data_IF_220029147419
#
_entry.id   IF_220029147419
#
_cell.length_a   1.000
_cell.length_b   1.000
_cell.length_c   1.000
_cell.angle_alpha   90.00
_cell.angle_beta   90.00
_cell.angle_gamma   90.00
#
_symmetry.space_group_name_H-M   'P 1'
#
loop_
_entity.id
_entity.type
_entity.pdbx_description
1 polymer ?
#
# COMPACT_ATOMS: atom_id res chain seq x y z
N UNK A 1 -13.97 -26.65 2.06
CA UNK A 1 -13.04 -24.84 1.91
C UNK A 1 -12.41 -24.99 0.44
N UNK A 2 -12.08 -23.52 -0.01
CA UNK A 2 -12.25 -23.41 -1.25
C UNK A 2 -10.63 -22.64 -1.40
N UNK A 3 -10.34 -22.65 -2.56
CA UNK A 3 -8.60 -21.87 -2.65
C UNK A 3 -8.84 -21.65 -3.62
N UNK A 4 -8.31 -19.87 -3.57
CA UNK A 4 -9.14 -18.94 -4.74
C UNK A 4 -7.98 -18.21 -4.66
N UNK A 5 -6.94 -18.54 -6.45
CA UNK A 5 -6.17 -17.85 -7.28
C UNK A 5 -6.21 -16.41 -6.93
N UNK A 6 -4.96 -15.56 -7.45
CA UNK A 6 -4.76 -14.29 -7.75
C UNK A 6 -5.60 -14.12 -9.00
N UNK A 7 -5.79 -14.87 -9.90
CA UNK A 7 -6.36 -13.76 -10.88
C UNK A 7 -7.81 -14.22 -10.88
N UNK A 8 -8.27 -15.09 -10.04
CA UNK A 8 -9.67 -15.23 -9.56
C UNK A 8 -10.20 -14.23 -8.39
N UNK A 9 -9.24 -13.53 -7.54
CA UNK A 9 -9.06 -13.14 -6.15
C UNK A 9 -8.71 -11.29 -7.40
N UNK A 10 -8.28 -10.96 -7.88
CA UNK A 10 -8.47 -10.14 -9.15
C UNK A 10 -9.72 -9.58 -9.93
N UNK A 11 -10.26 -10.44 -10.50
CA UNK A 11 -11.54 -10.57 -11.22
C UNK A 11 -12.30 -10.43 -10.69
N UNK A 12 -12.64 -10.42 -9.53
CA UNK A 12 -14.15 -10.06 -8.27
C UNK A 12 -13.80 -8.81 -8.09
N UNK A 13 -12.37 -8.07 -7.22
CA UNK A 13 -12.07 -6.85 -6.63
C UNK A 13 -12.15 -5.52 -7.83
N UNK A 14 -12.44 -5.94 -9.33
CA UNK A 14 -12.94 -5.12 -10.02
C UNK A 14 -14.07 -4.52 -10.14
N UNK A 15 -15.27 -5.40 -9.70
CA UNK A 15 -16.75 -5.29 -9.10
C UNK A 15 -16.66 -4.91 -7.75
N UNK A 16 -15.88 -4.49 -6.91
CA UNK A 16 -16.50 -3.64 -5.86
C UNK A 16 -15.83 -2.64 -5.39
N UNK A 17 -16.19 -2.07 -4.38
CA UNK A 17 -15.84 -0.71 -4.50
C UNK A 17 -14.96 -0.82 -3.34
N UNK A 18 -13.85 -0.30 -3.38
CA UNK A 18 -12.89 -0.79 -2.12
C UNK A 18 -12.53 0.19 -1.14
N UNK A 19 -12.43 1.20 -2.21
CA UNK A 19 -11.70 2.30 -1.40
C UNK A 19 -12.87 2.43 -0.28
N UNK A 20 -14.47 2.11 -0.93
CA UNK A 20 -15.57 2.48 0.69
C UNK A 20 -15.35 1.19 1.43
N UNK A 21 -15.25 -0.02 0.81
CA UNK A 21 -15.30 -0.87 2.17
C UNK A 21 -14.45 -1.20 3.34
N UNK A 22 -12.68 -0.56 2.66
CA UNK A 22 -11.37 -0.37 3.44
C UNK A 22 -11.31 1.10 4.55
N UNK A 23 -12.69 2.10 3.76
CA UNK A 23 -13.02 2.85 4.70
C UNK A 23 -14.02 3.05 5.64
N UNK A 24 -15.51 1.92 5.46
CA UNK A 24 -15.79 1.66 6.42
C UNK A 24 -15.28 0.50 7.85
N UNK A 25 -13.81 -0.53 6.89
CA UNK A 25 -13.15 -1.04 8.57
C UNK A 25 -12.51 0.09 8.97
N UNK A 26 -11.84 1.00 8.71
CA UNK A 26 -11.41 2.53 9.32
C UNK A 26 -12.43 2.87 10.31
N UNK A 27 -13.63 3.09 10.06
CA UNK A 27 -14.61 3.84 10.69
C UNK A 27 -14.89 2.80 11.59
N UNK A 28 -15.14 1.29 11.56
CA UNK A 28 -16.06 0.10 12.37
C UNK A 28 -14.40 0.11 13.12
N UNK A 29 -13.08 0.18 13.42
CA UNK A 29 -12.48 -0.39 13.79
C UNK A 29 -11.99 1.17 15.33
N UNK A 30 -12.65 2.65 14.73
CA UNK A 30 -12.83 3.88 15.20
C UNK A 30 -13.81 3.62 16.04
N UNK A 31 -14.90 2.60 15.61
CA UNK A 31 -15.86 2.52 16.69
C UNK A 31 -15.82 1.72 17.84
N UNK A 32 -14.26 1.21 17.93
CA UNK A 32 -14.31 -0.01 18.84
C UNK A 32 -14.96 -1.48 18.48
N UNK A 33 -15.55 -1.48 17.17
CA UNK A 33 -16.38 -2.23 16.45
C UNK A 33 -15.27 -3.94 15.79
N UNK A 34 -14.12 -3.70 15.90
CA UNK A 34 -13.13 -4.15 15.30
C UNK A 34 -11.99 -4.54 16.25
N UNK A 35 -11.58 -6.34 16.58
CA UNK A 35 -10.83 -6.83 17.31
C UNK A 35 -9.84 -7.36 16.69
N UNK A 36 -8.78 -6.55 16.87
CA UNK A 36 -7.34 -6.87 16.27
C UNK A 36 -6.26 -7.32 17.07
N UNK A 37 -5.76 -8.47 17.25
CA UNK A 37 -5.09 -8.77 18.46
C UNK A 37 -3.38 -8.07 17.56
N UNK A 38 -2.42 -8.03 18.67
CA UNK A 38 -1.33 -7.55 18.30
C UNK A 38 -0.75 -8.09 17.46
N UNK A 39 -0.18 -7.97 16.61
CA UNK A 39 1.05 -8.81 15.24
C UNK A 39 2.01 -9.66 15.94
N UNK A 40 1.98 -11.03 15.22
CA UNK A 40 2.81 -12.27 14.98
C UNK A 40 3.82 -11.74 14.70
N UNK A 41 5.32 -11.70 14.94
CA UNK A 41 5.96 -11.52 13.98
C UNK A 41 7.37 -12.45 14.16
N UNK A 42 8.02 -12.79 12.83
CA UNK A 42 9.16 -13.40 12.73
C UNK A 42 9.77 -13.21 11.97
N UNK A 43 11.61 -13.08 12.66
CA UNK A 43 12.78 -12.25 12.53
C UNK A 43 13.62 -13.09 11.41
N UNK A 44 14.29 -12.99 10.32
CA UNK A 44 15.08 -14.14 9.75
C UNK A 44 16.24 -13.28 9.49
N UNK A 45 17.52 -13.55 10.17
CA UNK A 45 18.65 -13.09 10.06
C UNK A 45 19.56 -13.11 8.59
N UNK A 46 19.35 -15.16 8.39
CA UNK A 46 20.23 -15.04 7.09
C UNK A 46 19.07 -16.51 6.60
N UNK A 47 18.74 -16.04 5.33
CA UNK A 47 18.76 -14.66 4.39
C UNK A 47 17.31 -13.85 5.45
N UNK A 48 18.02 -12.49 5.14
CA UNK A 48 17.03 -11.04 6.13
C UNK A 48 15.56 -11.07 5.08
N UNK A 49 15.01 -11.32 6.36
CA UNK A 49 13.77 -11.57 6.17
C UNK A 49 12.41 -11.43 7.10
N UNK A 50 11.23 -11.35 6.96
CA UNK A 50 10.43 -11.12 8.34
C UNK A 50 8.77 -11.51 7.58
N UNK A 51 8.42 -12.13 8.49
CA UNK A 51 6.96 -12.68 8.28
C UNK A 51 5.85 -11.90 9.49
N UNK A 52 4.79 -11.41 8.78
CA UNK A 52 3.98 -10.66 9.65
C UNK A 52 2.29 -11.59 10.21
N UNK A 53 2.04 -12.23 10.84
CA UNK A 53 0.73 -12.93 11.09
C UNK A 53 -0.22 -11.80 11.72
N UNK A 54 -1.24 -10.87 11.10
CA UNK A 54 -2.58 -10.46 11.61
C UNK A 54 -3.49 -11.15 11.32
N UNK A 55 -4.31 -10.74 12.37
CA UNK A 55 -5.77 -11.38 12.30
C UNK A 55 -6.56 -10.45 13.69
N UNK A 56 -7.59 -10.99 12.79
CA UNK A 56 -9.38 -10.48 13.74
C UNK A 56 -10.68 -10.36 12.75
N UNK A 57 -11.16 -9.66 14.01
CA UNK A 57 -12.99 -10.03 12.97
C UNK A 57 -13.68 -8.23 13.37
N UNK A 58 -14.62 -8.13 12.30
CA UNK A 58 -15.28 -6.90 12.92
C UNK A 58 -16.71 -7.80 13.44
N UNK A 59 -16.93 -7.19 14.61
CA UNK A 59 -18.41 -7.84 15.37
C UNK A 59 -19.22 -7.94 14.62
N UNK A 60 -20.19 -9.03 14.61
CA UNK A 60 -21.05 -9.32 14.06
C UNK A 60 -21.52 -9.58 12.61
N UNK A 61 -19.78 -9.56 11.92
CA UNK A 61 -19.66 -10.52 10.41
C UNK A 61 -19.75 -11.61 10.72
N UNK A 62 -19.80 -12.14 9.66
CA UNK A 62 -19.61 -13.67 9.05
C UNK A 62 -18.62 -14.39 9.33
N UNK A 63 -17.38 -13.78 9.14
CA UNK A 63 -16.67 -14.32 8.93
C UNK A 63 -15.22 -13.27 10.15
N UNK A 64 -14.10 -13.87 10.35
CA UNK A 64 -12.90 -13.18 10.87
C UNK A 64 -11.97 -14.28 9.66
N UNK A 65 -10.50 -13.52 9.79
CA UNK A 65 -9.56 -13.25 8.70
C UNK A 65 -8.31 -13.53 9.27
N UNK A 66 -7.33 -14.30 9.19
CA UNK A 66 -5.58 -14.23 9.54
C UNK A 66 -4.86 -13.96 8.43
N UNK A 67 -4.47 -13.25 8.25
CA UNK A 67 -3.00 -12.83 7.09
C UNK A 67 -2.25 -13.31 6.92
N UNK A 68 -1.43 -13.85 6.64
CA UNK A 68 0.04 -13.87 6.51
C UNK A 68 0.85 -13.44 5.40
N UNK A 69 1.80 -12.47 5.72
CA UNK A 69 2.55 -12.04 5.13
C UNK A 69 4.11 -11.90 5.11
N UNK A 70 4.58 -12.38 4.07
CA UNK A 70 6.21 -12.31 4.06
C UNK A 70 7.13 -11.45 3.06
N UNK A 71 7.83 -10.71 3.91
CA UNK A 71 9.28 -9.94 3.09
C UNK A 71 10.60 -10.77 2.84
N UNK A 72 10.96 -11.13 1.86
CA UNK A 72 12.34 -11.73 1.67
C UNK A 72 12.98 -10.36 0.95
N UNK A 73 14.00 -9.60 1.21
CA UNK A 73 14.63 -8.73 0.66
C UNK A 73 15.62 -8.60 -0.50
N UNK A 74 16.03 -10.42 -0.17
CA UNK A 74 17.29 -10.70 -1.01
C UNK A 74 16.93 -11.51 -2.54
N UNK A 75 14.87 -11.92 -2.45
CA UNK A 75 14.51 -13.04 -3.54
C UNK A 75 14.68 -12.13 -4.87
N UNK A 76 15.12 -11.09 -4.85
CA UNK A 76 14.89 -10.30 -6.28
C UNK A 76 16.34 -10.85 -6.84
N UNK A 77 17.30 -11.30 -6.45
CA UNK A 77 19.10 -11.97 -6.66
C UNK A 77 18.40 -13.16 -7.38
N UNK A 78 17.17 -13.64 -6.31
CA UNK A 78 17.25 -14.84 -6.94
C UNK A 78 15.77 -14.98 -8.42
N UNK A 79 15.34 -13.94 -8.76
CA UNK A 79 14.53 -14.10 -10.04
C UNK A 79 12.74 -14.27 -8.68
N UNK A 80 13.02 -14.27 -7.56
CA UNK A 80 11.45 -14.25 -7.34
C UNK A 80 11.04 -13.24 -7.04
N UNK A 81 9.62 -13.05 -6.25
CA UNK A 81 9.32 -11.84 -5.45
C UNK A 81 10.08 -11.50 -4.29
N UNK A 82 9.76 -10.28 -3.81
CA UNK A 82 10.33 -9.90 -2.29
C UNK A 82 9.19 -10.12 -1.35
N UNK A 83 7.92 -10.26 -1.62
CA UNK A 83 6.75 -10.79 -0.82
C UNK A 83 5.90 -11.81 -1.32
N UNK A 84 5.05 -12.40 -0.67
CA UNK A 84 4.15 -13.01 -0.57
C UNK A 84 3.38 -13.38 0.79
N UNK A 85 2.03 -13.77 0.18
CA UNK A 85 1.40 -13.46 0.93
C UNK A 85 -0.26 -14.46 0.94
N UNK A 86 -0.82 -15.14 1.93
CA UNK A 86 -2.30 -15.69 2.05
C UNK A 86 -2.96 -14.66 2.93
N UNK A 87 -4.20 -15.13 3.12
CA UNK A 87 -5.45 -15.09 3.47
C UNK A 87 -5.80 -16.25 3.91
N UNK A 88 -6.55 -16.54 5.29
CA UNK A 88 -7.50 -17.48 5.64
C UNK A 88 -8.38 -17.30 6.41
N UNK A 89 -9.97 -17.29 5.77
CA UNK A 89 -11.16 -17.07 5.96
C UNK A 89 -11.86 -18.55 6.93
N UNK A 90 -12.91 -17.77 7.70
CA UNK A 90 -13.43 -18.68 8.81
C UNK A 90 -14.23 -18.36 9.12
N UNK A 91 -15.51 -18.95 9.48
CA UNK A 91 -16.58 -18.80 10.13
C UNK A 91 -16.44 -17.78 11.18
N UNK A 92 -17.51 -16.88 11.46
CA UNK A 92 -17.00 -16.46 13.33
C UNK A 92 -17.77 -17.34 13.87
N UNK A 93 -18.85 -17.47 13.51
CA UNK A 93 -20.10 -18.43 14.45
C UNK A 93 -19.40 -20.34 14.95
N UNK A 94 -18.90 -20.52 14.12
CA UNK A 94 -18.20 -22.61 14.21
C UNK A 94 -16.91 -22.30 13.86
N UNK A 95 -15.78 -21.42 13.89
CA UNK A 95 -14.49 -21.94 13.51
C UNK A 95 -13.98 -22.49 12.21
N UNK A 96 -15.16 -22.69 11.24
CA UNK A 96 -15.37 -23.73 10.22
C UNK A 96 -14.32 -23.28 9.02
N UNK A 97 -13.11 -23.32 8.42
CA UNK A 97 -12.57 -22.83 7.35
C UNK A 97 -13.02 -22.54 6.12
N UNK A 98 -13.39 -21.74 5.86
CA UNK A 98 -14.29 -21.19 4.66
C UNK A 98 -13.28 -21.47 2.88
N UNK A 99 -12.02 -20.46 3.64
CA UNK A 99 -11.86 -20.26 2.06
C UNK A 99 -10.18 -19.67 2.40
N UNK A 100 -9.35 -20.63 1.47
CA UNK A 100 -7.65 -19.80 1.21
C UNK A 100 -8.04 -18.50 -0.02
N UNK A 101 -7.68 -17.17 0.73
CA UNK A 101 -7.11 -16.35 -0.73
C UNK A 101 -5.70 -16.26 -1.39
N UNK A 102 -5.18 -17.32 -2.21
CA UNK A 102 -3.89 -16.98 -2.35
C UNK A 102 -3.41 -15.96 -3.06
N UNK A 103 -3.48 -15.10 -2.56
CA UNK A 103 -2.90 -13.40 -3.29
C UNK A 103 -2.10 -12.86 -3.08
N UNK A 104 -1.02 -13.78 -3.21
CA UNK A 104 0.48 -13.42 -3.29
C UNK A 104 0.84 -11.81 -3.07
N UNK A 105 0.28 -11.62 -1.72
CA UNK A 105 0.58 -10.42 -0.77
C UNK A 105 0.08 -9.17 -1.69
N UNK A 106 -1.16 -9.40 -2.82
CA UNK A 106 -1.43 -8.73 -3.68
C UNK A 106 -2.63 -7.83 -3.11
N UNK A 107 -3.45 -8.02 -2.27
CA UNK A 107 -4.25 -7.96 -1.57
C UNK A 107 -3.59 -7.11 -0.09
N UNK A 108 -2.15 -7.04 0.11
CA UNK A 108 -2.05 -6.50 1.43
C UNK A 108 -1.08 -5.05 0.39
N UNK A 109 -0.78 -5.52 -0.79
CA UNK A 109 -0.51 -4.33 -1.61
C UNK A 109 -1.40 -2.98 -1.83
N UNK A 110 -2.79 -3.54 -1.97
CA UNK A 110 -3.91 -2.89 -2.41
C UNK A 110 -4.03 -2.14 -1.58
N UNK A 111 -4.67 -3.17 0.06
CA UNK A 111 -5.48 -1.80 0.82
C UNK A 111 -3.95 -1.22 1.83
N UNK A 112 -2.73 -1.22 1.40
CA UNK A 112 -1.98 -0.41 1.65
C UNK A 112 -2.10 0.89 1.19
N UNK A 113 -2.32 0.95 -0.32
CA UNK A 113 -2.43 1.86 -1.16
C UNK A 113 -3.81 2.54 -1.42
N UNK A 114 -5.04 1.85 -0.99
CA UNK A 114 -6.15 2.41 -0.70
C UNK A 114 -6.06 3.61 0.86
N UNK A 115 -5.42 2.97 1.83
CA UNK A 115 -5.22 3.07 3.12
C UNK A 115 -4.74 4.64 3.01
N UNK A 116 -3.59 4.97 2.04
CA UNK A 116 -2.66 6.11 1.44
C UNK A 116 -3.97 7.08 1.27
N UNK A 117 -4.58 6.75 0.39
CA UNK A 117 -5.45 7.24 -0.63
C UNK A 117 -6.59 8.01 0.19
N UNK A 118 -7.43 7.18 1.17
CA UNK A 118 -8.22 7.96 2.61
C UNK A 118 -7.20 8.75 3.14
N UNK A 119 -6.25 8.68 3.60
CA UNK A 119 -5.68 9.62 4.29
C UNK A 119 -5.46 10.61 3.26
N UNK A 120 -5.13 10.81 2.28
CA UNK A 120 -5.18 11.79 1.40
C UNK A 120 -6.49 12.88 1.28
N UNK A 121 -7.43 11.89 1.13
CA UNK A 121 -8.70 12.54 1.09
C UNK A 121 -9.19 13.18 1.82
N UNK A 122 -8.85 12.98 3.65
CA UNK A 122 -8.96 13.72 4.71
C UNK A 122 -8.31 14.90 5.24
N UNK A 123 -6.74 14.88 4.48
CA UNK A 123 -5.90 15.67 5.06
C UNK A 123 -4.91 16.55 4.22
N UNK A 124 -5.12 15.86 2.74
CA UNK A 124 -4.27 17.01 2.13
C UNK A 124 -5.14 17.88 1.84
N UNK A 125 -4.36 19.11 1.21
CA UNK A 125 -5.17 21.45 1.20
C UNK A 125 -6.05 20.31 -0.10
N UNK A 126 -7.01 21.48 -0.06
CA UNK A 126 -7.94 21.62 -0.76
C UNK A 126 -7.59 21.78 -2.47
N UNK A 127 -6.22 22.01 -2.27
CA UNK A 127 -5.39 22.46 -3.55
C UNK A 127 -4.63 21.99 -3.82
N UNK A 128 -3.85 20.48 -4.51
CA UNK A 128 -3.16 19.87 -4.29
C UNK A 128 -2.50 19.89 -6.10
N UNK A 129 -1.53 21.22 -6.50
CA UNK A 129 -1.50 21.45 -7.65
C UNK A 129 -0.18 20.56 -8.08
N UNK A 130 0.96 19.80 -7.18
CA UNK A 130 1.43 18.49 -7.83
C UNK A 130 1.62 17.66 -6.59
N UNK A 131 1.37 16.13 -7.09
CA UNK A 131 1.79 15.09 -6.26
C UNK A 131 3.33 14.56 -6.80
N UNK A 132 3.74 14.62 -5.04
CA UNK A 132 5.54 14.06 -4.93
C UNK A 132 5.21 12.83 -4.70
N UNK A 133 5.99 12.13 -5.21
CA UNK A 133 6.09 10.37 -5.39
C UNK A 133 7.31 10.12 -4.87
N UNK A 134 8.04 9.42 -3.86
CA UNK A 134 8.69 9.29 -3.53
C UNK A 134 9.71 7.81 -3.56
N UNK A 135 9.99 7.12 -4.37
CA UNK A 135 9.73 5.57 -5.09
C UNK A 135 9.57 5.36 -6.14
N UNK A 136 10.21 3.90 -6.63
CA UNK A 136 9.71 3.69 -7.76
C UNK A 136 9.24 2.24 -7.32
N UNK A 137 8.86 1.75 -6.74
CA UNK A 137 8.50 0.43 -6.31
C UNK A 137 6.99 0.12 -6.70
N UNK A 138 6.38 -1.44 -6.02
CA UNK A 138 5.01 -1.18 -6.34
C UNK A 138 4.20 -0.24 -5.60
N UNK A 139 4.24 0.02 -4.67
CA UNK A 139 3.72 0.58 -3.64
C UNK A 139 3.56 2.30 -4.07
N UNK A 140 4.65 2.42 -4.71
CA UNK A 140 4.42 3.79 -5.52
C UNK A 140 3.90 3.77 -6.84
N UNK A 141 3.53 3.11 -7.53
CA UNK A 141 2.99 2.93 -8.24
C UNK A 141 1.35 2.61 -8.35
N UNK A 142 0.93 1.59 -7.11
CA UNK A 142 -0.44 1.63 -6.89
C UNK A 142 -0.95 2.84 -5.83
N UNK A 143 -0.07 3.50 -4.83
CA UNK A 143 -0.33 4.74 -4.41
C UNK A 143 -1.11 5.58 -5.34
N UNK A 144 -0.68 5.98 -6.58
CA UNK A 144 -0.68 6.80 -7.25
C UNK A 144 -2.11 6.08 -8.17
N UNK A 145 -2.14 5.44 -8.30
CA UNK A 145 -2.95 4.25 -8.70
C UNK A 145 -4.28 4.96 -8.21
N UNK A 146 -4.25 4.63 -7.01
CA UNK A 146 -5.72 5.03 -5.75
C UNK A 146 -5.86 6.86 -5.24
N UNK A 147 -4.88 6.95 -5.87
CA UNK A 147 -5.14 8.60 -5.50
C UNK A 147 -5.85 9.71 -6.74
N UNK A 148 -5.86 8.83 -7.62
CA UNK A 148 -6.55 9.18 -9.26
C UNK A 148 -8.10 9.72 -8.74
N UNK A 149 -8.65 8.80 -8.36
CA UNK A 149 -10.59 8.88 -8.36
C UNK A 149 -10.61 10.27 -6.72
N UNK A 150 -9.46 10.82 -6.21
CA UNK A 150 -9.74 11.08 -5.15
C UNK A 150 -9.01 12.15 -4.78
N UNK A 151 -8.02 12.61 -5.45
CA UNK A 151 -7.01 13.88 -5.82
C UNK A 151 -7.36 14.62 -6.89
N UNK A 152 -8.05 15.64 -7.41
CA UNK A 152 -7.92 16.42 -8.34
C UNK A 152 -6.59 16.78 -8.70
N UNK A 153 -5.44 16.01 -9.38
CA UNK A 153 -4.14 16.45 -9.36
C UNK A 153 -3.76 16.04 -10.95
N UNK A 154 -3.55 16.38 -11.84
CA UNK A 154 -3.08 14.92 -12.95
C UNK A 154 -1.37 15.73 -13.11
N UNK A 155 -0.30 16.45 -12.99
CA UNK A 155 1.07 16.52 -12.27
C UNK A 155 1.37 16.01 -11.14
N UNK A 156 2.50 14.75 -11.54
CA UNK A 156 3.53 13.93 -10.70
C UNK A 156 4.63 14.38 -10.61
N UNK A 157 5.21 14.26 -9.54
CA UNK A 157 6.75 14.66 -9.75
C UNK A 157 7.47 12.93 -8.46
N UNK A 158 8.34 12.27 -9.61
CA UNK A 158 8.71 11.02 -9.33
C UNK A 158 10.63 11.00 -8.74
N UNK A 159 10.48 11.00 -7.03
CA UNK A 159 11.90 10.53 -6.88
C UNK A 159 12.70 9.36 -7.05
N UNK A 160 13.35 9.19 -7.68
CA UNK A 160 13.98 7.73 -7.54
C UNK A 160 15.31 8.06 -7.66
N UNK A 161 16.32 7.03 -6.88
CA UNK A 161 17.62 6.63 -7.16
C UNK A 161 18.55 6.69 -8.34
N UNK A 162 17.55 5.45 -9.14
CA UNK A 162 17.85 4.71 -10.25
C UNK A 162 16.95 5.62 -11.19
N UNK A 163 17.63 5.81 -12.48
CA UNK A 163 17.19 6.21 -13.36
C UNK A 163 16.59 5.54 -14.33
N UNK A 164 16.80 4.41 -14.73
CA UNK A 164 16.27 3.07 -15.72
C UNK A 164 14.84 2.66 -14.44
N UNK A 165 14.53 2.76 -13.01
CA UNK A 165 13.41 2.46 -12.99
C UNK A 165 12.64 3.66 -12.66
N UNK A 166 13.40 5.18 -12.57
CA UNK A 166 12.32 6.39 -12.94
C UNK A 166 12.04 6.39 -14.29
N UNK A 167 12.55 5.78 -15.65
CA UNK A 167 12.05 5.45 -17.08
C UNK A 167 10.78 4.63 -17.00
N UNK A 168 11.17 3.83 -16.87
CA UNK A 168 9.99 2.78 -16.21
C UNK A 168 9.01 3.09 -15.61
N UNK A 169 8.82 3.88 -14.52
CA UNK A 169 7.85 4.41 -13.58
C UNK A 169 7.24 4.83 -14.42
N UNK A 170 7.51 6.23 -15.42
CA UNK A 170 6.90 7.25 -16.09
C UNK A 170 6.29 6.22 -17.54
N UNK A 171 6.66 5.15 -18.03
CA UNK A 171 6.40 4.16 -18.94
C UNK A 171 5.08 3.80 -18.47
N UNK A 172 5.04 3.02 -17.28
CA UNK A 172 4.23 2.49 -16.82
C UNK A 172 2.97 3.18 -16.40
N UNK A 173 2.87 4.57 -16.77
CA UNK A 173 1.87 5.44 -16.60
C UNK A 173 1.80 6.21 -17.89
N UNK A 174 2.68 6.00 -19.17
CA UNK A 174 1.77 6.29 -20.48
C UNK A 174 0.85 6.58 -20.93
N UNK A 175 -0.40 5.78 -20.36
CA UNK A 175 -1.71 5.88 -20.98
C UNK A 175 -2.45 6.49 -19.92
N UNK A 176 -1.95 6.75 -18.84
CA UNK A 176 -2.94 7.16 -17.84
C UNK A 176 -2.77 9.09 -17.95
N UNK A 177 -3.81 9.99 -17.51
CA UNK A 177 -4.16 11.66 -17.96
C UNK A 177 -2.96 11.70 -16.85
N UNK A 178 -2.29 11.22 -16.04
CA UNK A 178 -0.59 11.74 -15.10
C UNK A 178 0.16 12.67 -16.38
N UNK A 179 0.48 13.61 -15.87
CA UNK A 179 1.72 14.36 -16.39
C UNK A 179 2.78 14.12 -15.79
N UNK A 180 3.86 12.86 -15.77
CA UNK A 180 5.25 12.36 -15.04
C UNK A 180 6.16 13.29 -14.88
N UNK A 181 6.31 13.94 -14.38
CA UNK A 181 8.15 14.41 -14.40
C UNK A 181 8.42 13.28 -13.49
N UNK A 182 10.05 12.97 -13.77
CA UNK A 182 11.06 12.29 -12.86
C UNK A 182 12.40 13.29 -12.41
N UNK A 183 12.39 12.71 -11.23
CA UNK A 183 13.62 13.32 -10.70
C UNK A 183 14.44 12.81 -9.50
N UNK A 184 15.96 12.78 -9.94
CA UNK A 184 16.82 12.61 -8.95
C UNK A 184 17.06 13.62 -8.29
N UNK A 185 16.52 15.08 -7.66
CA UNK A 185 16.65 16.03 -7.00
C UNK A 185 15.35 15.81 -6.00
N UNK A 186 15.40 15.73 -4.80
CA UNK A 186 14.54 15.44 -3.70
C UNK A 186 14.22 16.96 -3.41
N UNK A 187 14.42 17.70 -3.46
CA UNK A 187 14.56 19.00 -3.08
C UNK A 187 13.41 19.66 -4.12
N UNK A 188 12.75 19.19 -5.50
CA UNK A 188 11.90 19.43 -6.17
C UNK A 188 10.46 18.83 -5.98
N UNK A 189 10.28 17.90 -5.31
CA UNK A 189 9.58 17.44 -4.13
C UNK A 189 8.82 18.26 -3.13
N UNK A 190 10.21 18.60 -2.26
CA UNK A 190 10.12 19.09 -1.34
C UNK A 190 9.43 20.71 -1.34
N UNK A 191 9.93 21.34 -2.78
CA UNK A 191 9.52 22.96 -3.04
C UNK A 191 8.06 22.87 -3.59
N UNK A 192 7.56 21.57 -4.13
CA UNK A 192 6.42 22.03 -5.34
C UNK A 192 5.60 21.34 -4.91
N UNK A 193 5.89 20.06 -3.97
CA UNK A 193 4.72 19.14 -3.90
C UNK A 193 3.51 19.39 -2.53
N UNK A 194 2.44 19.34 -3.21
CA UNK A 194 1.40 19.60 -1.78
C UNK A 194 1.03 18.45 -1.00
N UNK A 195 0.72 17.34 -1.93
CA UNK A 195 0.88 15.83 -1.12
C UNK A 195 2.10 14.79 -1.66
N UNK A 196 2.28 14.63 -0.98
CA UNK A 196 3.79 14.00 -0.87
C UNK A 196 3.32 12.41 -0.62
N UNK A 197 4.19 11.04 -1.09
CA UNK A 197 3.85 10.03 -0.30
C UNK A 197 5.32 9.31 -0.76
N UNK A 198 5.81 9.13 0.53
CA UNK A 198 6.74 8.27 0.49
C UNK A 198 6.71 6.44 0.74
N UNK A 199 7.61 5.86 0.02
CA UNK A 199 7.62 4.34 -0.59
C UNK A 199 8.78 3.92 -1.05
N UNK A 200 9.94 4.30 0.01
CA UNK A 200 11.15 3.55 -0.14
C UNK A 200 11.44 2.57 1.47
N UNK A 201 12.08 2.06 1.10
CA UNK A 201 12.68 1.17 2.36
C UNK A 201 13.85 1.57 2.94
N UNK A 202 13.94 3.34 2.90
CA UNK A 202 15.22 3.83 3.56
C UNK A 202 15.08 3.70 4.97
N UNK A 203 16.27 3.48 5.56
CA UNK A 203 16.35 3.61 7.34
C UNK A 203 16.70 4.56 7.45
N UNK A 204 17.01 5.95 6.68
CA UNK A 204 17.01 7.09 7.31
C UNK A 204 16.40 7.94 6.45
N UNK A 205 15.82 9.26 6.83
CA UNK A 205 15.01 10.33 6.00
C UNK A 205 15.45 11.19 5.24
N UNK A 206 14.54 10.63 3.73
CA UNK A 206 15.07 10.92 2.68
C UNK A 206 14.49 12.28 2.91
N UNK A 207 13.11 13.13 3.10
CA UNK A 207 12.57 14.49 3.16
C UNK A 207 12.88 14.43 5.01
N UNK A 208 13.66 15.88 4.91
CA UNK A 208 13.72 16.46 6.01
C UNK A 208 13.55 17.88 6.78
N UNK A 209 12.47 18.08 5.46
CA UNK A 209 11.54 19.88 5.80
C UNK A 209 10.65 19.45 4.67
N UNK A 210 9.38 20.46 4.45
CA UNK A 210 8.54 20.40 3.91
C UNK A 210 7.45 22.04 3.71
N UNK A 211 6.95 22.23 2.91
CA UNK A 211 6.26 23.75 3.21
C UNK A 211 5.03 23.62 4.17
N UNK A 212 4.83 25.02 4.87
CA UNK A 212 3.50 24.79 4.95
C UNK A 212 2.12 24.21 4.62
N UNK A 213 1.30 23.61 5.31
CA UNK A 213 0.47 22.89 4.47
C UNK A 213 0.68 21.79 3.37
N UNK A 214 1.65 21.13 3.54
CA UNK A 214 1.67 20.01 2.74
C UNK A 214 1.20 18.47 3.44
N UNK A 215 0.40 17.65 2.94
CA UNK A 215 0.54 16.32 3.45
C UNK A 215 1.41 15.43 3.15
N UNK A 216 1.81 14.59 4.07
CA UNK A 216 2.76 13.70 3.55
C UNK A 216 2.03 11.75 4.38
N UNK A 217 2.05 11.53 3.02
CA UNK A 217 1.73 9.79 3.56
C UNK A 217 2.64 8.98 3.31
N UNK A 218 3.37 8.95 4.40
CA UNK A 218 4.43 8.09 4.93
C UNK A 218 4.37 6.29 4.85
N UNK A 219 4.37 5.49 3.62
CA UNK A 219 3.94 4.21 3.55
C UNK A 219 5.28 3.89 4.20
N UNK A 220 6.24 4.26 3.55
CA UNK A 220 8.17 3.62 4.35
C UNK A 220 8.47 4.03 5.51
N UNK A 221 7.84 3.74 6.24
CA UNK A 221 8.10 4.03 7.76
C UNK A 221 8.34 2.75 8.93
N UNK A 222 8.04 1.99 8.53
CA UNK A 222 7.87 0.48 9.57
C UNK A 222 9.27 0.21 9.52
N UNK A 223 10.40 0.67 9.49
CA UNK A 223 11.77 0.27 9.95
C UNK A 223 12.41 1.77 11.15
N UNK A 224 12.65 0.63 12.07
CA UNK A 224 13.32 1.43 12.90
C UNK A 224 14.67 2.16 12.91
#
# INVERSE_FOLDING_TARGET
MRIFSLDEIKSVLNKINLVQEIEDGFIAYSNGDVIVPPVGELHFESPPGDVHIKYGYIKNDNVYVIKIASGFFHNSNLGLPNGYGMMLIYDQKTGEPKAILNDESYLTDVRTAIAGSISAKYLAPSKVKNIGIVGTGIQARMQLKYLHDIIDCESVIVWGRNEESLKKYKDDFSKSNYKITITKDIDQIIERCQLIVTCTPSEIPIITSVNTGTHITAMGSDTL
#
